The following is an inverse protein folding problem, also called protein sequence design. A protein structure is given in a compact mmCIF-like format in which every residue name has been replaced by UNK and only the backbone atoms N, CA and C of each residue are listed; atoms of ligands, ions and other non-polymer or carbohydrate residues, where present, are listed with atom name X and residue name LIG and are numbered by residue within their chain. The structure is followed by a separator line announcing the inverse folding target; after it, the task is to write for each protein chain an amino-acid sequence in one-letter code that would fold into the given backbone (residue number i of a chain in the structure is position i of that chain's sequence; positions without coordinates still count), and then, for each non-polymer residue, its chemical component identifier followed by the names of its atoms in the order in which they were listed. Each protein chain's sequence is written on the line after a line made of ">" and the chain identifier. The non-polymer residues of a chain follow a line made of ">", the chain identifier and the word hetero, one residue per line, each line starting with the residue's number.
data_IF_483648143554
#
_entry.id   IF_483648143554
#
_cell.length_a   1.000
_cell.length_b   1.000
_cell.length_c   1.000
_cell.angle_alpha   90.00
_cell.angle_beta   90.00
_cell.angle_gamma   90.00
#
_symmetry.space_group_name_H-M   'P 1'
#
loop_
_entity.id
_entity.type
_entity.pdbx_description
1 polymer ?
#
# COMPACT_ATOMS: atom_id res chain seq x y z
N UNK A 1 -14.91 -28.76 23.87
CA UNK A 1 -15.10 -27.39 23.58
C UNK A 1 -13.84 -26.69 22.81
N UNK A 2 -13.35 -26.87 21.83
CA UNK A 2 -12.36 -25.98 20.98
C UNK A 2 -11.83 -26.41 19.61
N UNK A 3 -13.08 -25.72 18.67
CA UNK A 3 -13.08 -25.70 17.08
C UNK A 3 -11.94 -24.36 16.79
N UNK A 4 -11.15 -25.34 16.30
CA UNK A 4 -9.88 -24.32 15.42
C UNK A 4 -10.71 -23.82 14.22
N UNK A 5 -11.28 -22.67 14.02
CA UNK A 5 -11.78 -22.00 12.83
C UNK A 5 -10.26 -22.25 11.85
N UNK A 6 -10.31 -23.02 10.98
CA UNK A 6 -9.18 -22.57 9.70
C UNK A 6 -10.28 -22.15 8.76
N UNK A 7 -9.71 -20.83 8.90
CA UNK A 7 -10.19 -19.85 7.62
C UNK A 7 -9.89 -21.09 6.51
N UNK A 8 -10.72 -20.98 5.57
CA UNK A 8 -10.75 -21.79 4.25
C UNK A 8 -10.35 -20.46 3.32
N UNK A 9 -9.24 -20.30 2.67
CA UNK A 9 -8.62 -19.92 2.23
C UNK A 9 -9.62 -20.06 0.35
N UNK A 10 -10.80 -19.32 0.58
CA UNK A 10 -11.91 -19.19 -0.49
C UNK A 10 -10.81 -18.39 -1.93
N UNK A 11 -10.20 -19.77 -2.78
CA UNK A 11 -9.93 -19.23 -4.04
C UNK A 11 -10.62 -19.00 -5.10
N UNK A 12 -11.42 -18.25 -5.04
CA UNK A 12 -12.44 -17.09 -5.85
C UNK A 12 -11.80 -17.72 -7.32
N UNK A 13 -12.71 -18.64 -8.09
CA UNK A 13 -12.23 -19.02 -9.07
C UNK A 13 -12.50 -17.74 -10.06
N UNK A 14 -11.29 -17.38 -10.04
CA UNK A 14 -11.05 -16.09 -11.36
C UNK A 14 -11.48 -16.47 -12.64
N UNK A 15 -12.73 -15.51 -12.87
CA UNK A 15 -13.46 -15.79 -14.19
C UNK A 15 -12.42 -15.91 -15.48
N UNK A 16 -12.70 -16.87 -16.09
CA UNK A 16 -11.99 -17.20 -17.62
C UNK A 16 -11.94 -15.79 -18.32
N UNK A 17 -11.48 -14.58 -18.38
CA UNK A 17 -10.99 -13.76 -18.56
C UNK A 17 -10.96 -13.95 -20.30
N UNK A 18 -11.93 -14.28 -21.34
CA UNK A 18 -11.58 -13.96 -22.88
C UNK A 18 -10.86 -12.80 -23.03
N UNK A 19 -11.39 -11.93 -22.41
CA UNK A 19 -11.20 -10.53 -22.94
C UNK A 19 -9.57 -9.65 -22.17
N UNK A 20 -8.85 -10.45 -22.23
CA UNK A 20 -7.30 -10.04 -22.41
C UNK A 20 -6.78 -8.86 -22.88
N UNK A 21 -6.26 -7.99 -23.09
CA UNK A 21 -6.45 -6.95 -24.12
C UNK A 21 -5.81 -7.15 -25.08
N UNK A 22 -4.36 -7.77 -24.97
CA UNK A 22 -3.93 -8.57 -26.10
C UNK A 22 -4.50 -9.75 -26.63
N UNK A 23 -5.56 -10.44 -25.71
CA UNK A 23 -6.78 -11.05 -26.51
C UNK A 23 -7.24 -10.84 -27.51
N UNK A 24 -7.62 -9.64 -27.38
CA UNK A 24 -8.90 -8.73 -28.49
C UNK A 24 -7.74 -8.49 -29.38
N UNK A 25 -6.54 -8.09 -29.57
CA UNK A 25 -5.68 -7.67 -30.25
C UNK A 25 -5.81 -8.96 -31.55
N UNK A 26 -5.47 -10.49 -31.05
CA UNK A 26 -5.01 -11.18 -31.50
C UNK A 26 -6.48 -11.52 -32.55
N UNK A 27 -7.63 -11.39 -31.67
CA UNK A 27 -8.70 -11.56 -32.83
C UNK A 27 -9.10 -10.48 -33.63
N UNK A 28 -8.83 -9.18 -33.61
CA UNK A 28 -8.51 -8.28 -34.20
C UNK A 28 -7.93 -8.44 -35.69
N UNK A 29 -6.59 -9.17 -35.34
CA UNK A 29 -6.02 -9.64 -36.48
C UNK A 29 -6.45 -10.80 -37.04
N UNK A 30 -6.73 -11.85 -36.45
CA UNK A 30 -7.15 -12.93 -36.83
C UNK A 30 -8.29 -12.34 -37.88
N UNK A 31 -9.11 -11.61 -37.43
CA UNK A 31 -10.42 -11.83 -38.55
C UNK A 31 -9.71 -10.55 -39.79
N UNK A 32 -8.96 -9.35 -39.97
CA UNK A 32 -8.67 -8.65 -40.59
C UNK A 32 -7.76 -9.68 -41.89
N UNK A 33 -6.85 -10.33 -41.20
CA UNK A 33 -5.99 -11.41 -41.93
C UNK A 33 -6.99 -12.54 -42.70
N UNK A 34 -7.63 -12.98 -42.19
CA UNK A 34 -8.90 -13.78 -42.61
C UNK A 34 -9.70 -13.52 -43.76
N UNK A 35 -10.07 -11.91 -44.02
CA UNK A 35 -10.69 -11.08 -44.50
C UNK A 35 -10.10 -10.98 -45.94
N UNK A 36 -8.43 -10.97 -45.87
CA UNK A 36 -7.56 -10.98 -46.89
C UNK A 36 -7.41 -11.84 -47.69
N UNK A 37 -7.42 -13.16 -46.64
CA UNK A 37 -7.41 -14.25 -47.88
C UNK A 37 -8.12 -14.92 -48.31
N UNK A 38 -9.52 -14.51 -48.24
CA UNK A 38 -11.28 -14.76 -48.39
C UNK A 38 -11.27 -14.21 -49.69
N UNK A 39 -10.97 -12.54 -49.41
CA UNK A 39 -10.49 -11.76 -50.85
C UNK A 39 -9.34 -12.15 -51.83
N UNK A 40 -8.36 -12.54 -51.59
CA UNK A 40 -7.13 -13.16 -52.69
C UNK A 40 -8.26 -14.52 -52.92
N UNK A 41 -8.67 -15.38 -52.06
CA UNK A 41 -9.31 -16.62 -53.19
C UNK A 41 -10.41 -17.01 -54.47
N UNK A 42 -11.12 -15.34 -54.09
CA UNK A 42 -11.94 -14.78 -55.08
C UNK A 42 -11.40 -14.66 -56.41
N UNK A 43 -10.16 -13.74 -55.83
CA UNK A 43 -9.71 -12.33 -56.86
C UNK A 43 -8.23 -12.79 -57.74
N UNK A 44 -7.28 -13.59 -56.90
CA UNK A 44 -5.86 -13.22 -57.11
C UNK A 44 -5.37 -14.47 -57.15
N UNK A 45 -4.30 -14.88 -57.82
CA UNK A 45 -3.42 -15.71 -58.75
C UNK A 45 -3.32 -16.51 -57.60
N UNK A 46 -2.92 -18.34 -57.84
CA UNK A 46 -2.53 -19.02 -56.47
C UNK A 46 -1.13 -18.50 -55.35
N UNK A 47 -0.44 -18.01 -55.78
CA UNK A 47 0.92 -17.71 -55.09
C UNK A 47 0.50 -16.16 -54.33
N UNK A 48 -0.44 -15.89 -54.61
CA UNK A 48 -0.98 -14.63 -53.23
C UNK A 48 -1.82 -15.58 -52.40
N UNK A 49 -2.65 -15.98 -53.15
CA UNK A 49 -3.64 -17.24 -52.02
C UNK A 49 -2.61 -17.84 -51.31
N UNK A 50 -1.51 -18.63 -51.58
CA UNK A 50 -0.89 -19.17 -50.44
C UNK A 50 -0.17 -17.94 -49.42
N UNK A 51 0.32 -16.77 -49.91
CA UNK A 51 0.82 -15.92 -48.98
C UNK A 51 -0.01 -15.31 -47.60
N UNK A 52 -1.08 -15.25 -48.35
CA UNK A 52 -2.24 -14.57 -47.66
C UNK A 52 -2.63 -15.62 -46.73
N UNK A 53 -2.86 -17.00 -47.12
CA UNK A 53 -3.36 -17.63 -46.48
C UNK A 53 -2.40 -18.09 -45.31
N UNK A 54 -1.19 -17.92 -45.17
CA UNK A 54 0.27 -18.30 -44.65
C UNK A 54 0.00 -17.49 -43.63
N UNK A 55 -0.38 -15.78 -44.13
CA UNK A 55 -0.62 -14.83 -43.34
C UNK A 55 -1.49 -14.85 -42.02
N UNK A 56 -2.82 -15.74 -42.62
CA UNK A 56 -4.12 -15.58 -41.84
C UNK A 56 -3.65 -16.88 -40.91
N UNK A 57 -2.62 -18.08 -41.30
CA UNK A 57 -2.12 -19.09 -40.29
C UNK A 57 -1.73 -18.77 -39.09
N UNK A 58 -0.88 -17.91 -39.83
CA UNK A 58 0.22 -16.84 -38.49
C UNK A 58 -0.30 -16.52 -37.38
N UNK A 59 -1.58 -15.34 -37.51
CA UNK A 59 -2.20 -14.38 -36.67
C UNK A 59 -3.16 -15.42 -35.93
N UNK A 60 -3.62 -16.76 -37.01
CA UNK A 60 -4.52 -17.58 -35.50
C UNK A 60 -4.21 -18.35 -35.33
N UNK A 61 -2.45 -18.66 -34.91
CA UNK A 61 -2.11 -19.25 -34.42
C UNK A 61 -1.98 -18.39 -32.74
N UNK A 62 -2.02 -17.23 -32.99
CA UNK A 62 -2.16 -16.14 -31.84
C UNK A 62 -3.07 -15.95 -31.04
N UNK A 63 -4.29 -16.07 -32.18
CA UNK A 63 -5.91 -16.82 -31.13
C UNK A 63 -5.79 -17.65 -30.36
N UNK A 64 -5.49 -18.60 -31.40
CA UNK A 64 -5.40 -20.19 -30.44
C UNK A 64 -5.04 -19.92 -29.28
N UNK A 65 -3.45 -19.86 -28.85
CA UNK A 65 -2.40 -18.90 -27.93
C UNK A 65 -3.53 -18.28 -26.89
N UNK A 66 -4.37 -17.54 -27.23
CA UNK A 66 -4.77 -16.26 -26.16
C UNK A 66 -6.00 -17.56 -25.90
N UNK A 67 -6.51 -18.05 -26.73
CA UNK A 67 -7.60 -19.33 -25.85
C UNK A 67 -7.46 -20.49 -25.33
N UNK A 68 -6.01 -20.80 -25.61
CA UNK A 68 -5.46 -21.79 -24.07
C UNK A 68 -4.88 -21.06 -23.24
N UNK A 69 -5.32 -19.46 -22.70
CA UNK A 69 -4.69 -19.42 -21.58
C UNK A 69 -3.10 -18.99 -21.36
N UNK A 70 -2.53 -18.93 -22.29
CA UNK A 70 -0.94 -19.20 -22.22
C UNK A 70 -0.59 -17.38 -22.48
N UNK A 71 -1.41 -16.29 -21.37
CA UNK A 71 -1.09 -15.02 -21.49
C UNK A 71 0.28 -14.43 -21.78
N UNK A 72 1.69 -15.03 -21.04
CA UNK A 72 2.51 -14.57 -21.60
C UNK A 72 3.23 -14.93 -22.49
N UNK A 73 3.02 -15.86 -23.09
CA UNK A 73 3.59 -16.61 -24.63
C UNK A 73 2.58 -15.54 -25.70
N UNK A 74 1.23 -15.07 -25.54
CA UNK A 74 0.26 -14.16 -26.26
C UNK A 74 1.36 -13.12 -26.74
N UNK A 75 1.39 -12.75 -25.57
CA UNK A 75 2.19 -10.96 -25.54
C UNK A 75 3.61 -11.28 -26.28
N UNK A 76 4.27 -11.83 -26.09
CA UNK A 76 5.41 -12.53 -26.64
C UNK A 76 5.27 -12.52 -28.29
N UNK A 77 4.26 -13.50 -28.86
CA UNK A 77 4.18 -13.78 -29.74
C UNK A 77 3.27 -12.62 -30.79
N UNK A 78 2.65 -11.52 -29.64
CA UNK A 78 1.97 -10.27 -30.73
C UNK A 78 3.30 -9.46 -30.66
N UNK A 79 4.21 -9.33 -30.30
CA UNK A 79 5.00 -8.37 -29.80
C UNK A 79 6.64 -8.30 -30.68
N UNK A 80 6.43 -9.72 -31.54
CA UNK A 80 7.47 -9.99 -32.10
C UNK A 80 7.61 -11.13 -33.75
N UNK A 81 5.85 -11.66 -33.76
CA UNK A 81 5.69 -11.96 -34.57
C UNK A 81 5.26 -11.04 -35.66
N UNK A 82 4.27 -10.13 -35.36
CA UNK A 82 4.06 -9.76 -36.86
C UNK A 82 5.00 -8.96 -37.02
N UNK A 83 6.13 -8.30 -36.63
CA UNK A 83 6.99 -7.50 -37.23
C UNK A 83 8.27 -8.72 -37.72
N UNK A 84 8.54 -9.84 -37.92
CA UNK A 84 8.84 -10.67 -38.49
C UNK A 84 7.79 -10.99 -39.78
N UNK A 85 6.49 -11.15 -40.11
CA UNK A 85 5.65 -11.31 -40.58
C UNK A 85 5.97 -10.36 -41.90
N UNK A 86 5.63 -9.18 -41.68
CA UNK A 86 5.87 -7.84 -42.24
C UNK A 86 7.09 -7.71 -42.53
N UNK A 87 8.13 -7.91 -42.32
CA UNK A 87 9.76 -7.71 -42.85
C UNK A 87 9.77 -9.10 -44.07
N UNK A 88 9.15 -10.39 -43.69
CA UNK A 88 9.49 -11.47 -44.91
C UNK A 88 8.21 -11.04 -45.91
N UNK A 89 6.98 -10.24 -45.61
CA UNK A 89 5.99 -9.83 -46.98
C UNK A 89 6.73 -8.71 -47.54
N UNK A 90 7.33 -7.45 -46.86
CA UNK A 90 8.29 -6.68 -47.30
C UNK A 90 9.27 -6.89 -48.26
N UNK A 91 10.08 -7.75 -48.04
CA UNK A 91 10.90 -8.73 -48.98
C UNK A 91 10.65 -9.59 -49.97
N UNK A 92 9.38 -10.58 -49.88
CA UNK A 92 8.97 -11.12 -50.89
C UNK A 92 8.23 -10.25 -51.61
N UNK A 93 7.08 -9.51 -51.96
CA UNK A 93 6.01 -8.56 -52.28
C UNK A 93 6.64 -6.88 -52.46
N UNK A 94 7.24 -6.60 -51.95
CA UNK A 94 7.63 -5.38 -52.35
C UNK A 94 7.08 -4.13 -51.39
N UNK A 95 6.10 -4.49 -50.35
CA UNK A 95 5.67 -3.97 -49.72
C UNK A 95 3.97 -2.44 -50.08
N UNK A 96 3.79 -2.09 -50.05
CA UNK A 96 2.55 -0.93 -50.34
C UNK A 96 1.51 -1.72 -49.19
N UNK A 97 1.05 -2.33 -48.40
CA UNK A 97 -0.04 -2.37 -47.34
C UNK A 97 0.14 -1.56 -46.42
N UNK A 98 0.07 -0.76 -46.29
CA UNK A 98 0.14 0.41 -45.22
C UNK A 98 1.14 0.16 -43.95
N UNK A 99 2.50 -0.28 -44.09
CA UNK A 99 3.51 -0.85 -43.48
C UNK A 99 3.55 -0.20 -42.50
N UNK A 100 3.66 1.16 -43.04
CA UNK A 100 4.60 2.10 -41.78
C UNK A 100 3.87 2.50 -40.79
N UNK A 101 2.40 2.60 -40.82
CA UNK A 101 1.58 2.87 -40.08
C UNK A 101 1.44 1.41 -39.05
N UNK A 102 1.35 0.33 -39.48
CA UNK A 102 1.78 -1.02 -38.50
C UNK A 102 3.08 -1.12 -37.91
N UNK A 103 4.06 -0.88 -38.16
CA UNK A 103 5.40 -0.71 -37.43
C UNK A 103 5.58 -0.05 -36.60
N UNK A 104 4.37 1.50 -36.72
CA UNK A 104 4.04 2.43 -35.52
C UNK A 104 3.68 1.55 -34.42
N UNK A 105 2.42 1.02 -34.81
CA UNK A 105 1.65 0.50 -33.72
C UNK A 105 2.20 -0.32 -33.04
N UNK A 106 2.98 -1.37 -33.82
CA UNK A 106 3.72 -2.93 -33.23
C UNK A 106 4.92 -1.83 -32.37
N UNK A 107 5.43 -0.64 -32.43
CA UNK A 107 6.58 0.03 -31.49
C UNK A 107 5.47 0.28 -30.17
N UNK A 108 4.63 1.17 -30.76
CA UNK A 108 3.64 1.49 -29.35
C UNK A 108 2.88 0.67 -28.64
N UNK A 109 2.73 -0.50 -29.07
CA UNK A 109 2.36 -1.77 -28.32
C UNK A 109 3.70 -2.72 -27.57
N UNK A 110 4.74 -2.84 -28.04
CA UNK A 110 5.85 -2.74 -27.49
C UNK A 110 6.54 -2.35 -26.52
N UNK A 111 5.95 -1.04 -26.30
CA UNK A 111 6.58 0.43 -25.40
C UNK A 111 5.92 -0.07 -24.12
N UNK A 112 4.23 -0.66 -24.67
CA UNK A 112 3.30 -1.03 -23.06
C UNK A 112 3.63 -2.24 -22.76
N UNK A 113 3.43 -3.11 -23.36
CA UNK A 113 3.56 -4.21 -22.79
C UNK A 113 5.05 -4.86 -22.23
N UNK A 114 6.00 -3.92 -22.30
CA UNK A 114 7.37 -4.13 -21.74
C UNK A 114 7.64 -2.80 -20.69
N UNK A 115 6.56 -2.49 -20.17
CA UNK A 115 6.48 -0.99 -19.80
C UNK A 115 7.78 -1.33 -18.11
N UNK A 116 6.97 -2.04 -17.98
CA UNK A 116 8.28 -2.48 -16.54
C UNK A 116 9.49 -2.80 -16.74
N UNK A 117 9.90 -3.15 -17.77
CA UNK A 117 11.03 -3.92 -17.98
C UNK A 117 11.71 -2.77 -19.27
N UNK A 118 12.46 -1.65 -19.29
CA UNK A 118 12.75 -1.16 -20.12
C UNK A 118 14.03 -1.15 -21.35
N UNK A 119 14.39 -2.13 -20.26
CA UNK A 119 15.96 -2.41 -21.81
C UNK A 119 15.20 -3.84 -22.51
N UNK A 120 14.37 -4.58 -22.40
CA UNK A 120 13.46 -5.39 -22.91
C UNK A 120 13.47 -4.85 -24.26
N UNK A 121 11.90 -3.50 -23.64
CA UNK A 121 11.53 -2.17 -24.18
C UNK A 121 12.53 -1.60 -25.53
N UNK A 122 12.87 -1.21 -25.07
CA UNK A 122 13.96 -0.69 -26.45
C UNK A 122 15.02 -1.83 -27.11
N UNK A 123 15.17 -3.08 -26.31
CA UNK A 123 15.42 -4.04 -27.74
C UNK A 123 14.28 -3.96 -28.88
N UNK A 124 12.99 -4.59 -28.15
CA UNK A 124 11.98 -4.76 -28.91
C UNK A 124 11.28 -3.27 -29.93
N UNK A 125 11.53 -2.53 -29.69
CA UNK A 125 11.30 -1.57 -30.59
C UNK A 125 12.57 -1.13 -31.42
N UNK A 126 14.08 -1.11 -31.00
CA UNK A 126 14.77 -1.35 -32.04
C UNK A 126 14.77 -2.29 -33.03
N UNK A 127 14.09 -3.77 -32.71
CA UNK A 127 13.90 -4.60 -33.57
C UNK A 127 12.93 -4.51 -34.71
N UNK A 128 12.00 -4.08 -33.51
CA UNK A 128 10.44 -3.64 -34.64
C UNK A 128 10.86 -2.14 -36.02
N UNK A 129 11.94 -1.35 -35.75
CA UNK A 129 12.84 -0.29 -36.65
C UNK A 129 13.94 -1.27 -37.43
N UNK A 130 14.36 -1.89 -37.08
CA UNK A 130 15.69 -2.87 -37.76
C UNK A 130 14.60 -3.62 -39.23
N UNK A 131 13.53 -3.91 -38.60
CA UNK A 131 12.43 -4.53 -39.07
C UNK A 131 11.53 -4.42 -40.55
N UNK A 132 12.13 -2.99 -39.89
CA UNK A 132 11.32 -1.89 -41.73
C UNK A 132 12.12 -1.49 -42.16
N UNK A 133 12.96 -0.88 -41.45
CA UNK A 133 14.43 -0.54 -42.67
C UNK A 133 15.36 -1.40 -43.25
N UNK A 134 15.59 -2.62 -42.74
CA UNK A 134 16.50 -3.04 -43.62
C UNK A 134 15.97 -4.17 -45.04
N UNK A 135 14.45 -4.56 -44.45
CA UNK A 135 14.06 -4.67 -45.95
C UNK A 135 13.53 -4.09 -46.64
N UNK A 136 13.16 -3.17 -46.31
CA UNK A 136 12.70 -1.05 -47.26
C UNK A 136 14.06 -1.66 -48.21
N UNK A 137 15.03 -0.83 -47.31
CA UNK A 137 16.35 -0.85 -48.41
C UNK A 137 16.56 -1.81 -48.93
N UNK A 138 16.65 -2.94 -48.84
CA UNK A 138 16.56 -4.56 -49.53
C UNK A 138 15.92 -3.76 -50.95
N UNK A 139 14.57 -4.05 -51.00
CA UNK A 139 13.94 -3.97 -52.07
C UNK A 139 13.90 -2.91 -52.52
N UNK A 140 14.58 -1.57 -52.26
CA UNK A 140 14.83 -0.82 -53.08
C UNK A 140 15.81 -0.56 -53.77
N UNK A 141 16.83 -1.23 -53.25
CA UNK A 141 17.79 -1.33 -54.10
C UNK A 141 17.95 -2.84 -55.27
N UNK A 142 17.21 -3.98 -54.88
CA UNK A 142 17.32 -4.94 -55.76
C UNK A 142 15.80 -5.36 -55.81
N UNK A 143 14.98 -4.56 -55.77
CA UNK A 143 13.68 -4.96 -56.07
C UNK A 143 12.84 -5.96 -55.12
N UNK A 144 11.62 -6.79 -55.17
CA UNK A 144 11.21 -7.62 -54.37
C UNK A 144 11.15 -8.98 -55.22
N UNK A 145 11.38 -10.49 -53.96
CA UNK A 145 12.18 -11.42 -54.30
C UNK A 145 10.73 -11.69 -55.86
N UNK A 146 9.20 -11.84 -55.14
CA UNK A 146 8.32 -12.35 -55.97
C UNK A 146 8.12 -11.71 -57.18
N UNK A 147 8.49 -10.27 -56.96
CA UNK A 147 8.06 -9.00 -57.78
C UNK A 147 7.20 -8.49 -57.13
N UNK A 148 6.34 -7.47 -57.39
CA UNK A 148 5.56 -6.52 -56.78
C UNK A 148 4.14 -6.69 -56.79
N UNK A 149 3.68 -7.52 -55.94
CA UNK A 149 2.32 -7.80 -55.41
C UNK A 149 1.30 -6.87 -55.25
N UNK A 150 0.83 -5.95 -55.24
CA UNK A 150 -0.21 -5.12 -55.45
C UNK A 150 -1.74 -5.61 -54.72
N UNK A 151 -2.01 -6.38 -53.43
CA UNK A 151 -3.21 -6.48 -52.99
C UNK A 151 -4.60 -5.24 -52.68
N UNK A 152 -5.30 -5.50 -53.60
CA UNK A 152 -6.35 -3.72 -53.38
C UNK A 152 -7.12 -4.51 -52.05
N UNK A 153 -7.33 -3.38 -51.28
CA UNK A 153 -7.92 -2.98 -50.22
C UNK A 153 -6.97 -3.46 -48.77
N UNK A 154 -5.55 -3.68 -48.98
CA UNK A 154 -4.94 -4.40 -48.24
C UNK A 154 -3.99 -3.32 -47.20
N UNK A 155 -4.40 -2.24 -47.58
CA UNK A 155 -3.46 -1.14 -46.95
C UNK A 155 -4.80 -0.72 -46.37
N UNK A 156 -5.93 -0.76 -46.54
CA UNK A 156 -7.31 0.22 -46.08
C UNK A 156 -7.36 -1.32 -44.90
N UNK A 157 -7.40 -2.52 -44.74
CA UNK A 157 -7.57 -3.09 -43.64
C UNK A 157 -6.07 -3.60 -43.00
N UNK A 158 -5.16 -3.29 -43.26
CA UNK A 158 -3.48 -2.88 -42.12
C UNK A 158 -3.96 -1.46 -41.51
N UNK A 159 -5.21 -0.66 -42.21
CA UNK A 159 -4.95 0.46 -41.44
C UNK A 159 -6.05 0.66 -40.46
N UNK A 160 -7.01 -0.67 -40.81
CA UNK A 160 -8.56 -0.64 -39.48
C UNK A 160 -7.51 -1.31 -38.72
N UNK A 161 -6.80 -2.56 -39.24
CA UNK A 161 -6.31 -3.38 -37.84
C UNK A 161 -5.48 -2.58 -36.81
N UNK A 162 -4.70 -1.74 -37.67
CA UNK A 162 -3.74 -0.76 -36.76
C UNK A 162 -4.37 0.47 -36.17
N UNK A 163 -5.54 0.31 -36.23
CA UNK A 163 -6.61 1.42 -35.25
C UNK A 163 -7.37 1.17 -34.15
N UNK A 164 -7.62 -0.19 -34.74
CA UNK A 164 -7.94 -1.00 -33.20
C UNK A 164 -6.90 -1.89 -32.61
N UNK A 165 -5.57 -1.91 -32.93
CA UNK A 165 -4.24 -2.11 -32.35
C UNK A 165 -4.15 -0.97 -31.12
N UNK A 166 -4.21 0.17 -32.22
CA UNK A 166 -4.13 1.36 -31.01
C UNK A 166 -4.92 1.97 -30.19
N UNK A 167 -6.05 1.69 -30.56
CA UNK A 167 -7.25 2.23 -30.02
C UNK A 167 -6.97 1.21 -28.26
N UNK A 168 -6.71 -0.48 -28.66
CA UNK A 168 -6.95 -0.83 -27.58
C UNK A 168 -5.61 -0.59 -26.23
N UNK A 169 -4.61 -0.41 -27.33
CA UNK A 169 -2.97 -0.41 -26.46
C UNK A 169 -3.51 1.09 -25.66
N UNK A 170 -3.84 1.94 -26.17
CA UNK A 170 -4.49 3.03 -25.31
C UNK A 170 -5.48 2.87 -24.03
N UNK A 171 -6.23 2.17 -24.32
CA UNK A 171 -7.08 1.29 -22.70
C UNK A 171 -6.24 0.43 -22.20
N UNK A 172 -5.30 -0.11 -22.74
CA UNK A 172 -4.38 -0.36 -21.85
C UNK A 172 -3.82 0.13 -20.63
N UNK A 173 -3.03 1.35 -21.54
CA UNK A 173 -2.34 2.44 -20.87
C UNK A 173 -3.24 3.09 -19.74
N UNK A 174 -3.97 3.46 -19.98
CA UNK A 174 -5.53 3.96 -19.17
C UNK A 174 -5.58 3.18 -18.40
N UNK A 175 -5.95 2.55 -18.21
CA UNK A 175 -6.42 1.22 -17.56
C UNK A 175 -5.68 0.40 -16.33
N UNK A 176 -4.20 0.65 -16.49
CA UNK A 176 -3.22 0.01 -16.17
C UNK A 176 -2.31 1.59 -15.04
N UNK A 177 -3.16 2.11 -15.71
CA UNK A 177 -2.53 3.75 -14.72
C UNK A 177 -3.77 3.95 -13.98
N UNK A 178 -4.61 3.76 -13.87
CA UNK A 178 -5.91 4.14 -12.79
C UNK A 178 -5.82 2.96 -12.00
N UNK A 179 -5.72 1.77 -12.45
CA UNK A 179 -5.56 0.48 -11.51
C UNK A 179 -4.53 0.91 -10.10
N UNK A 180 -3.47 1.34 -10.68
CA UNK A 180 -2.01 2.06 -10.06
C UNK A 180 -2.73 2.71 -8.84
N UNK A 181 -2.87 3.90 -9.52
CA UNK A 181 -3.80 5.15 -8.86
C UNK A 181 -4.76 4.71 -7.81
N UNK A 182 -5.72 3.69 -8.12
CA UNK A 182 -7.06 3.43 -7.13
C UNK A 182 -5.89 2.31 -5.59
N UNK A 183 -5.25 1.77 -6.55
CA UNK A 183 -4.58 0.04 -5.25
C UNK A 183 -4.22 1.37 -4.48
N UNK A 184 -3.20 2.21 -4.93
CA UNK A 184 -2.12 2.98 -3.98
C UNK A 184 -3.50 4.32 -3.01
N UNK A 185 -4.12 4.60 -3.72
CA UNK A 185 -5.10 5.26 -2.61
C UNK A 185 -5.80 4.34 -1.94
N UNK A 186 -6.51 3.29 -2.08
CA UNK A 186 -6.77 2.14 -1.15
C UNK A 186 -6.06 1.80 -0.11
N UNK A 187 -4.75 1.50 -0.32
CA UNK A 187 -3.63 1.23 0.85
C UNK A 187 -3.58 2.16 2.01
N UNK A 188 -3.56 3.77 1.15
CA UNK A 188 -3.50 4.83 1.84
C UNK A 188 -4.60 5.27 3.14
N UNK A 189 -5.61 5.28 2.69
CA UNK A 189 -7.11 4.76 3.40
C UNK A 189 -7.01 3.72 4.42
N UNK A 190 -6.45 3.34 3.96
CA UNK A 190 -5.97 1.59 4.84
C UNK A 190 -5.60 1.74 6.11
N UNK A 191 -4.03 2.87 5.84
CA UNK A 191 -3.04 2.65 6.61
C UNK A 191 -3.45 4.07 7.66
N UNK A 192 -4.58 5.17 6.78
CA UNK A 192 -5.32 6.56 7.69
C UNK A 192 -6.42 6.03 8.39
N UNK A 193 -7.35 4.70 8.39
CA UNK A 193 -7.95 4.26 9.62
C UNK A 193 -6.93 3.32 10.63
N UNK A 194 -6.18 2.79 10.46
CA UNK A 194 -5.12 2.19 11.40
C UNK A 194 -4.88 3.28 12.19
N UNK A 195 -4.20 4.67 11.88
CA UNK A 195 -3.07 5.58 12.31
C UNK A 195 -4.84 6.09 13.24
N UNK A 196 -5.91 6.49 12.78
CA UNK A 196 -7.12 6.71 13.50
C UNK A 196 -7.52 6.14 14.69
N UNK A 197 -7.75 4.75 14.48
CA UNK A 197 -8.09 3.63 15.20
C UNK A 197 -6.79 3.68 16.49
N UNK A 198 -5.39 3.85 15.85
CA UNK A 198 -4.39 4.36 17.16
C UNK A 198 -4.23 5.51 18.23
N UNK A 199 -4.60 6.55 17.39
CA UNK A 199 -4.53 7.58 18.27
C UNK A 199 -6.13 7.73 18.98
N UNK A 200 -6.95 7.42 19.05
CA UNK A 200 -8.54 7.15 19.49
C UNK A 200 -7.84 6.18 21.00
N UNK A 201 -7.33 4.69 20.46
CA UNK A 201 -6.49 4.50 21.69
C UNK A 201 -5.71 4.89 22.70
N UNK A 202 -4.73 5.54 21.91
CA UNK A 202 -4.30 6.09 22.89
C UNK A 202 -4.95 7.89 23.59
N UNK A 203 -5.82 8.40 22.83
CA UNK A 203 -6.31 9.19 23.42
C UNK A 203 -7.26 8.71 24.76
N UNK A 204 -8.47 7.73 24.56
CA UNK A 204 -8.95 7.06 25.77
C UNK A 204 -7.60 6.04 26.40
N UNK A 205 -7.05 6.12 26.83
CA UNK A 205 -5.73 5.58 27.55
C UNK A 205 -5.28 7.23 28.38
N UNK A 206 -4.74 8.04 27.33
CA UNK A 206 -4.46 9.24 28.27
C UNK A 206 -5.81 9.80 29.37
N UNK A 207 -6.39 9.70 28.86
CA UNK A 207 -8.07 10.19 29.54
C UNK A 207 -8.24 9.44 30.70
N UNK A 208 -7.93 8.47 30.69
CA UNK A 208 -8.15 7.07 31.78
C UNK A 208 -6.78 7.67 32.69
N UNK A 209 -5.94 7.70 32.06
CA UNK A 209 -4.74 8.16 33.32
C UNK A 209 -4.65 9.60 33.49
N UNK A 210 -5.19 10.61 33.34
CA UNK A 210 -5.20 11.41 33.88
C UNK A 210 -6.52 11.71 34.83
N UNK A 211 -7.61 10.48 34.68
CA UNK A 211 -8.52 10.20 35.78
C UNK A 211 -8.07 9.71 36.82
N UNK A 212 -7.06 8.88 36.64
CA UNK A 212 -6.75 8.00 37.77
C UNK A 212 -5.56 9.35 38.60
N UNK A 213 -5.07 9.96 37.85
CA UNK A 213 -3.83 11.20 38.59
C UNK A 213 -4.59 12.35 39.06
N UNK A 214 -5.67 12.27 38.81
CA UNK A 214 -7.16 13.21 39.31
C UNK A 214 -7.28 12.67 41.08
N UNK A 215 -7.83 11.40 41.22
CA UNK A 215 -8.47 10.91 41.99
C UNK A 215 -7.09 10.48 42.99
N UNK A 216 -6.04 9.99 42.91
CA UNK A 216 -4.52 9.97 43.49
C UNK A 216 -4.32 11.39 43.68
N UNK A 217 -4.33 12.84 43.22
CA UNK A 217 -4.05 13.77 43.97
C UNK A 217 -5.14 14.45 45.05
N UNK A 218 -6.31 13.60 44.52
CA UNK A 218 -6.98 14.20 45.58
C UNK A 218 -7.02 13.73 46.96
N UNK A 219 -6.61 11.70 46.72
CA UNK A 219 -6.42 11.63 48.03
C UNK A 219 -5.44 12.14 48.94
N UNK A 220 -4.09 12.17 47.71
CA UNK A 220 -2.63 12.99 48.17
C UNK A 220 -3.06 14.41 49.25
N UNK A 221 -3.75 15.04 48.42
CA UNK A 221 -4.70 16.27 49.36
C UNK A 221 -5.19 16.13 50.88
N UNK A 222 -6.25 14.94 50.61
CA UNK A 222 -7.04 14.86 51.65
C UNK A 222 -5.98 14.17 53.07
N UNK A 223 -4.92 13.32 52.40
CA UNK A 223 -3.76 12.94 53.50
C UNK A 223 -3.01 13.88 53.99
N UNK A 224 -2.81 14.73 53.19
CA UNK A 224 -1.94 16.37 53.78
C UNK A 224 -2.43 16.43 54.53
N UNK A 225 -3.67 17.44 54.47
CA UNK A 225 -5.21 17.48 55.63
C UNK A 225 -5.21 16.56 56.74
N UNK A 226 -5.08 15.60 56.51
CA UNK A 226 -5.08 14.73 57.97
C UNK A 226 -3.96 14.88 58.46
N UNK A 227 -2.99 14.41 58.20
CA UNK A 227 -1.46 14.76 58.83
C UNK A 227 -1.28 16.22 59.27
N UNK A 228 -1.66 17.10 58.64
CA UNK A 228 -1.33 18.80 59.64
C UNK A 228 -2.38 18.94 60.75
N UNK A 229 -3.82 18.67 60.49
CA UNK A 229 -4.75 18.27 61.42
C UNK A 229 -4.11 17.55 62.84
N UNK A 230 -3.55 16.35 62.21
CA UNK A 230 -3.18 15.51 63.81
C UNK A 230 -1.94 16.09 63.88
N UNK A 231 -1.19 16.76 63.68
CA UNK A 231 -0.36 17.37 63.94
C UNK A 231 -0.03 18.86 64.66
N UNK A 232 -1.61 19.28 64.07
CA UNK A 232 -2.44 20.43 65.18
C UNK A 232 -2.68 20.26 66.45
N UNK A 233 -3.45 18.53 66.60
CA UNK A 233 -3.67 18.14 67.84
C UNK A 233 -2.98 17.81 68.50
N UNK A 234 -2.32 17.11 68.21
CA UNK A 234 -0.91 16.53 68.90
C UNK A 234 -0.16 17.69 69.53
N UNK A 235 0.38 18.77 68.50
CA UNK A 235 0.60 19.83 69.43
C UNK A 235 0.40 20.44 69.97
N UNK A 236 -0.94 20.72 70.43
CA UNK A 236 -2.05 20.95 71.10
C UNK A 236 -1.76 20.94 72.57
N UNK A 237 -2.23 19.57 72.37
CA UNK A 237 -2.14 18.18 73.44
C UNK A 237 -1.26 18.49 74.41
N UNK A 238 0.38 18.17 73.39
CA UNK A 238 1.35 18.41 74.04
C UNK A 238 1.90 18.99 75.01
N UNK A 239 1.34 20.69 74.53
CA UNK A 239 1.56 21.92 75.17
C UNK A 239 1.80 21.94 76.42
N UNK A 240 0.11 21.61 76.69
CA UNK A 240 -0.51 22.26 78.19
C UNK A 240 0.29 21.20 79.07
N UNK A 241 0.81 19.97 79.15
CA UNK A 241 1.35 19.93 80.13
C UNK A 241 2.84 19.89 80.03
N UNK A 242 3.10 20.32 78.78
CA UNK A 242 4.57 20.74 79.12
C UNK A 242 4.33 22.27 79.25
N UNK A 243 3.86 22.91 79.22
CA UNK A 243 3.56 24.14 79.94
C UNK A 243 3.42 23.97 81.45
N UNK A 244 2.91 23.33 81.67
CA UNK A 244 2.29 22.87 83.28
C UNK A 244 4.06 22.71 83.88
N UNK A 245 4.43 21.60 83.10
CA UNK A 245 6.36 21.14 83.40
C UNK A 245 6.88 22.40 83.65
N UNK A 246 7.16 23.03 83.23
CA UNK A 246 7.70 24.45 82.71
C UNK A 246 7.48 25.61 83.82
N UNK A 247 5.98 25.48 83.92
CA UNK A 247 6.00 26.86 85.12
C UNK A 247 6.32 26.14 86.58
N UNK A 248 5.56 25.02 86.76
CA UNK A 248 6.19 24.04 88.09
C UNK A 248 7.62 24.21 88.41
N UNK A 249 8.19 23.54 87.69
CA UNK A 249 9.60 23.56 87.33
C UNK A 249 10.52 25.19 87.91
N UNK A 250 9.99 26.15 86.86
CA UNK A 250 10.60 27.71 87.33
C UNK A 250 10.30 27.89 89.05
N UNK A 251 8.82 27.48 89.32
CA UNK A 251 8.52 28.02 91.07
C UNK A 251 9.33 27.14 91.75
N UNK A 252 9.58 25.55 91.46
CA UNK A 252 10.46 25.71 92.13
C UNK A 252 12.11 25.96 92.05
N UNK A 253 12.12 26.05 91.14
CA UNK A 253 13.69 26.75 90.89
C UNK A 253 13.77 28.12 92.29
N UNK A 254 12.61 28.77 91.71
CA UNK A 254 12.78 30.16 92.79
C UNK A 254 12.50 29.60 94.25
N UNK A 255 11.69 28.87 95.01
CA UNK A 255 11.71 28.17 96.09
C UNK A 255 12.77 27.64 96.50
N UNK A 256 14.45 27.03 95.60
CA UNK A 256 14.96 26.29 96.02
C UNK A 256 16.17 27.72 96.12
N UNK A 257 15.74 28.60 95.72
CA UNK A 257 16.88 29.72 95.17
C UNK A 257 16.72 30.62 96.68
N UNK A 258 15.76 30.82 97.36
CA UNK A 258 15.38 31.66 98.71
C UNK A 258 15.33 30.24 100.10
N UNK A 259 16.09 29.49 99.82
CA UNK A 259 15.35 28.67 100.63
C UNK A 259 14.39 27.87 101.48
N UNK A 260 13.23 28.04 100.67
CA UNK A 260 11.87 28.37 101.29
C UNK A 260 10.95 27.34 100.41
N UNK A 261 10.57 26.05 100.97
CA UNK A 261 9.80 24.84 100.22
C UNK A 261 8.39 24.74 100.49
N UNK A 262 7.72 25.93 100.37
CA UNK A 262 6.28 26.48 100.73
C UNK A 262 5.27 25.03 99.56
N UNK A 263 4.60 24.18 100.35
CA UNK A 263 4.27 22.94 99.50
C UNK A 263 5.05 22.34 98.25
N UNK A 264 6.39 22.19 98.61
CA UNK A 264 7.08 21.16 97.87
C UNK A 264 6.31 19.95 97.53
N UNK A 265 5.95 18.99 98.54
CA UNK A 265 5.19 17.50 97.64
C UNK A 265 4.45 18.08 96.55
N UNK A 266 3.42 19.31 96.90
CA UNK A 266 2.18 19.53 95.69
C UNK A 266 2.72 19.67 94.59
N UNK A 267 3.80 20.36 94.65
CA UNK A 267 4.79 20.68 93.57
C UNK A 267 4.85 19.82 92.33
N UNK A 268 5.65 18.56 93.32
CA UNK A 268 6.23 17.48 92.80
C UNK A 268 5.03 16.41 92.21
N UNK A 269 4.01 16.80 93.07
CA UNK A 269 3.01 16.02 92.71
C UNK A 269 2.37 16.14 91.30
N UNK A 270 2.19 17.80 91.43
CA UNK A 270 1.61 17.77 89.86
C UNK A 270 2.35 18.00 88.77
N UNK A 271 4.05 18.37 89.03
CA UNK A 271 5.05 18.03 88.16
C UNK A 271 4.84 16.30 87.43
N UNK A 272 4.81 15.70 88.38
CA UNK A 272 4.56 13.97 87.74
C UNK A 272 3.10 13.84 87.25
N UNK A 273 2.40 14.41 88.07
CA UNK A 273 1.11 14.49 87.32
C UNK A 273 1.09 14.80 85.69
N UNK A 274 1.78 15.67 85.83
CA UNK A 274 1.47 16.20 84.39
C UNK A 274 2.69 15.52 83.55
N UNK A 275 3.92 15.44 83.79
CA UNK A 275 4.49 14.12 83.05
C UNK A 275 3.99 12.71 82.74
N UNK A 276 3.48 12.29 83.44
CA UNK A 276 2.43 11.03 83.73
C UNK A 276 1.69 11.18 82.34
N UNK A 277 0.65 12.55 82.23
CA UNK A 277 -0.38 12.85 81.32
C UNK A 277 0.75 13.40 80.15
N UNK A 278 1.91 13.61 80.03
CA UNK A 278 2.57 13.66 78.61
C UNK A 278 3.09 12.28 78.31
N UNK A 279 3.30 11.19 79.06
CA UNK A 279 3.88 10.01 78.70
C UNK A 279 2.54 9.37 77.95
N UNK A 280 1.50 9.37 78.80
CA UNK A 280 0.60 8.94 78.09
C UNK A 280 -0.10 8.86 76.74
N UNK A 281 0.07 10.38 76.80
CA UNK A 281 -0.56 11.37 75.28
C UNK A 281 0.68 10.95 74.39
N UNK A 282 1.82 10.72 75.01
CA UNK A 282 3.20 10.10 73.76
C UNK A 282 2.93 8.76 73.69
N UNK A 283 2.05 7.98 74.18
CA UNK A 283 2.64 6.58 74.02
C UNK A 283 0.92 6.00 73.69
N UNK A 284 0.24 6.98 73.88
CA UNK A 284 -1.52 6.79 72.89
C UNK A 284 -1.35 7.25 71.65
N UNK A 285 -0.29 7.84 70.86
CA UNK A 285 0.12 8.15 69.53
C UNK A 285 0.40 6.91 68.80
#
# INVERSE_FOLDING_TARGET
>A
MSQLNTTSKTHKSKSRDITDEFGLITIISAIFTFLVFIYTLIFHSHIEQILALIVAVVFGIGFILNRLDYRQATRLYMTLLPPLVFMSLILLIGGYFGQGVAFATMGFLAFIGYRKNPRLRNIIIFFDVLAFILPTIYVTMYGPILGTIDVPFDEVFAFLASLGWLSLTFRMYDQNKTRAYTTDLENHIKALKESELNLKKAQDNLKNQNKKLEVLNNELKLKNTHIEEFTFIVTHDLKGPLNNINVIASELEKQHAISSYTNFSSYLKHLQGSSTRLTNLVEGL
#
